data_IF_923592828665
#
_entry.id   IF_923592828665
#
_cell.length_a   1.000
_cell.length_b   1.000
_cell.length_c   1.000
_cell.angle_alpha   90.00
_cell.angle_beta   90.00
_cell.angle_gamma   90.00
#
_symmetry.space_group_name_H-M   'P 1'
#
loop_
_entity.id
_entity.type
_entity.pdbx_description
1 polymer ?
#
# COMPACT_ATOMS: atom_id res chain seq x y z
N UNK A 1 -7.98 -9.82 12.36
CA UNK A 1 -7.70 -9.40 11.25
C UNK A 1 -6.32 -8.52 11.25
N UNK A 2 -5.31 -8.34 10.53
CA UNK A 2 -3.70 -7.53 11.02
C UNK A 2 -4.19 -6.39 12.10
N UNK A 3 -3.37 -6.37 12.72
CA UNK A 3 -3.12 -5.27 13.96
C UNK A 3 -2.28 -3.85 13.16
N UNK A 4 -3.02 -2.77 12.64
CA UNK A 4 -2.22 -1.91 12.10
C UNK A 4 -1.27 -0.89 13.16
N UNK A 5 -0.34 -1.13 12.99
CA UNK A 5 0.54 -0.11 14.07
C UNK A 5 1.96 0.90 13.34
N UNK A 6 1.84 1.00 12.19
CA UNK A 6 2.93 1.91 11.18
C UNK A 6 2.55 3.59 11.93
N UNK A 7 3.54 4.10 11.74
CA UNK A 7 3.45 5.42 12.47
C UNK A 7 2.48 6.49 11.41
N UNK A 8 2.36 6.23 9.28
CA UNK A 8 1.60 6.95 8.83
C UNK A 8 0.70 6.79 9.30
N UNK A 9 -0.09 5.48 9.57
CA UNK A 9 -1.76 5.21 10.31
C UNK A 9 -1.70 6.09 11.87
N UNK A 10 -0.75 5.86 12.46
CA UNK A 10 -0.37 6.41 13.90
C UNK A 10 -0.35 7.62 13.93
N UNK A 11 -0.66 8.54 13.35
CA UNK A 11 0.09 10.37 12.75
C UNK A 11 -1.14 10.88 13.84
N UNK A 12 -0.33 12.19 14.11
CA UNK A 12 -1.55 12.97 15.12
C UNK A 12 -2.45 13.28 14.18
N UNK A 13 -2.90 13.46 13.66
CA UNK A 13 -3.98 14.15 12.67
C UNK A 13 -4.93 13.36 12.79
N UNK A 14 -4.50 11.45 12.28
CA UNK A 14 -5.63 10.60 12.27
C UNK A 14 -6.07 10.22 13.89
N UNK A 15 -5.43 10.13 14.70
CA UNK A 15 -5.26 9.80 16.14
C UNK A 15 -6.62 11.38 16.42
N UNK A 16 -6.19 12.67 16.09
CA UNK A 16 -7.28 13.33 16.48
C UNK A 16 -8.74 13.55 15.96
N UNK A 17 -8.45 12.64 14.82
CA UNK A 17 -9.72 12.76 13.69
C UNK A 17 -10.48 11.19 14.27
N UNK A 18 -9.70 10.40 14.54
CA UNK A 18 -10.54 9.14 15.37
C UNK A 18 -10.99 9.29 16.50
N UNK A 19 -10.61 10.06 17.59
CA UNK A 19 -10.87 11.02 19.13
C UNK A 19 -12.69 11.75 18.44
N UNK A 20 -12.23 12.91 17.63
CA UNK A 20 -13.40 13.46 17.34
C UNK A 20 -14.25 12.72 16.95
N UNK A 21 -13.87 11.83 16.02
CA UNK A 21 -15.47 10.81 15.50
C UNK A 21 -15.77 10.06 16.40
N UNK A 22 -15.42 9.40 17.72
CA UNK A 22 -15.47 8.79 19.08
C UNK A 22 -16.14 9.44 19.80
N UNK A 23 -16.02 10.88 19.68
CA UNK A 23 -16.84 12.09 20.85
C UNK A 23 -17.91 12.28 19.89
N UNK A 24 -18.46 12.45 19.01
CA UNK A 24 -19.47 12.84 18.17
C UNK A 24 -20.16 11.25 17.88
N UNK A 25 -19.79 10.25 18.18
CA UNK A 25 -20.68 8.77 17.86
C UNK A 25 -21.33 9.13 19.63
N UNK A 26 -20.41 9.15 20.60
CA UNK A 26 -21.16 9.40 21.99
C UNK A 26 -21.79 10.67 22.50
N UNK A 27 -21.84 11.70 21.59
CA UNK A 27 -22.81 12.99 22.09
C UNK A 27 -23.83 12.56 21.10
N UNK A 28 -24.14 11.71 19.52
CA UNK A 28 -25.01 11.36 19.30
C UNK A 28 -26.20 10.18 20.22
N UNK A 29 -25.38 9.46 20.67
CA UNK A 29 -25.95 8.32 21.93
C UNK A 29 -26.96 9.06 22.62
N UNK A 30 -26.52 10.17 23.61
CA UNK A 30 -26.95 10.70 24.42
C UNK A 30 -27.86 11.80 23.66
N UNK A 31 -27.37 12.69 22.54
CA UNK A 31 -28.70 13.17 22.18
C UNK A 31 -29.80 13.06 21.67
N UNK A 32 -29.72 11.40 20.84
CA UNK A 32 -30.86 10.65 20.79
C UNK A 32 -31.48 10.59 21.48
N UNK A 33 -30.77 9.55 22.55
CA UNK A 33 -31.57 8.94 24.16
C UNK A 33 -32.78 10.04 24.89
N UNK A 34 -32.01 11.60 24.66
CA UNK A 34 -32.64 12.68 25.15
C UNK A 34 -33.65 13.22 24.29
N UNK A 35 -34.10 13.30 23.28
CA UNK A 35 -34.44 13.96 22.27
C UNK A 35 -36.20 14.27 22.70
N UNK A 36 -36.89 13.74 22.97
CA UNK A 36 -38.06 13.18 23.55
C UNK A 36 -38.27 14.84 24.55
N UNK A 37 -37.35 14.99 25.64
CA UNK A 37 -37.03 15.81 26.70
C UNK A 37 -36.72 17.53 26.10
N UNK A 38 -35.53 16.89 25.37
CA UNK A 38 -35.14 17.68 25.10
C UNK A 38 -34.62 17.99 23.41
N UNK A 39 -35.72 18.58 22.27
CA UNK A 39 -35.97 18.22 20.72
C UNK A 39 -34.28 18.21 19.99
N UNK A 40 -34.60 17.94 19.29
CA UNK A 40 -33.19 18.32 18.32
C UNK A 40 -33.09 19.47 17.76
N UNK A 41 -32.21 20.31 17.36
CA UNK A 41 -31.87 21.37 16.25
C UNK A 41 -31.68 20.68 15.13
N UNK A 42 -32.40 22.08 14.47
CA UNK A 42 -31.68 21.10 12.99
C UNK A 42 -30.48 20.88 12.19
N UNK A 43 -29.31 21.56 12.68
CA UNK A 43 -28.09 20.72 12.76
C UNK A 43 -28.14 19.57 13.47
N UNK A 44 -28.16 19.35 14.19
CA UNK A 44 -28.19 18.06 15.32
C UNK A 44 -29.23 16.80 14.76
N UNK A 45 -30.00 17.50 13.90
CA UNK A 45 -31.05 16.12 13.12
C UNK A 45 -30.22 16.31 11.98
N UNK A 46 -29.27 17.02 11.50
CA UNK A 46 -28.45 16.22 9.91
C UNK A 46 -27.27 15.82 10.50
N UNK A 47 -26.85 15.97 12.20
CA UNK A 47 -25.69 15.70 11.98
C UNK A 47 -26.18 13.94 13.09
N UNK A 48 -26.92 14.04 13.71
CA UNK A 48 -27.33 12.55 14.50
C UNK A 48 -28.50 11.52 13.97
N UNK A 49 -28.95 11.99 12.79
CA UNK A 49 -30.20 11.27 12.75
C UNK A 49 -29.71 10.69 10.90
N UNK A 50 -30.13 9.50 10.66
CA UNK A 50 -30.15 8.97 9.61
C UNK A 50 -30.63 9.17 8.27
N UNK A 51 -31.26 10.46 8.48
CA UNK A 51 -32.47 10.84 7.62
C UNK A 51 -32.40 11.48 6.57
N UNK A 52 -31.27 11.51 6.43
CA UNK A 52 -30.47 12.10 5.50
C UNK A 52 -28.99 11.83 4.78
N UNK A 53 -28.76 10.30 5.43
CA UNK A 53 -28.47 9.90 4.94
C UNK A 53 -28.25 8.83 3.41
N UNK A 54 -27.16 9.03 2.57
CA UNK A 54 -27.97 8.64 1.42
C UNK A 54 -27.16 7.27 1.35
N UNK A 55 -28.18 5.98 1.23
CA UNK A 55 -27.66 4.44 1.48
C UNK A 55 -27.17 3.84 0.47
N UNK A 56 -26.00 4.30 0.13
CA UNK A 56 -25.25 3.32 -0.72
C UNK A 56 -25.13 1.77 -0.79
N UNK A 57 -25.23 0.90 -2.02
CA UNK A 57 -25.18 -0.30 -1.45
C UNK A 57 -23.17 -0.64 -2.06
N UNK A 58 -22.66 -1.64 -0.83
CA UNK A 58 -21.46 -2.10 -1.35
C UNK A 58 -21.61 -2.72 -2.74
N UNK A 59 -20.51 -2.33 -3.67
CA UNK A 59 -20.59 -2.90 -5.32
C UNK A 59 -19.80 -4.28 -4.51
N UNK A 60 -20.32 -5.09 -5.70
CA UNK A 60 -20.12 -6.54 -5.63
C UNK A 60 -19.39 -6.96 -7.05
N UNK A 61 -19.14 -8.15 -7.41
CA UNK A 61 -18.84 -8.83 -8.29
C UNK A 61 -19.88 -9.37 -9.67
N UNK A 62 -19.90 -8.63 -10.54
CA UNK A 62 -21.02 -9.10 -11.58
C UNK A 62 -20.85 -10.79 -11.72
N UNK A 63 -21.91 -11.38 -12.09
CA UNK A 63 -21.89 -12.56 -12.57
C UNK A 63 -20.76 -12.79 -13.29
N UNK A 64 -20.12 -13.99 -13.11
CA UNK A 64 -19.30 -14.93 -14.00
C UNK A 64 -17.93 -13.92 -14.39
N UNK A 65 -17.83 -12.62 -12.93
CA UNK A 65 -16.75 -11.80 -13.39
C UNK A 65 -15.77 -11.69 -11.69
N UNK A 66 -14.61 -11.44 -11.62
CA UNK A 66 -13.89 -11.51 -10.47
C UNK A 66 -12.78 -10.24 -10.60
N UNK A 67 -12.37 -9.74 -9.48
CA UNK A 67 -11.23 -8.80 -9.06
C UNK A 67 -10.60 -9.96 -8.01
N UNK A 68 -9.37 -9.75 -7.77
CA UNK A 68 -8.32 -10.18 -6.83
C UNK A 68 -6.95 -9.80 -6.72
N UNK A 69 -6.44 -9.36 -5.37
CA UNK A 69 -5.09 -9.20 -5.02
C UNK A 69 -4.55 -10.32 -5.04
N UNK A 70 -3.50 -9.99 -6.20
CA UNK A 70 -2.75 -11.32 -7.43
C UNK A 70 -1.69 -11.84 -5.62
N UNK A 71 -1.72 -11.96 -4.53
CA UNK A 71 -0.29 -11.71 -3.32
C UNK A 71 0.59 -11.56 -3.85
N UNK A 72 1.18 -10.65 -4.60
CA UNK A 72 2.44 -9.90 -4.67
C UNK A 72 2.48 -8.32 -4.54
N UNK A 73 3.13 -8.25 -3.94
CA UNK A 73 3.86 -6.53 -3.68
C UNK A 73 5.22 -6.43 -3.87
N UNK A 74 5.59 -5.91 -5.29
CA UNK A 74 6.46 -4.96 -5.31
C UNK A 74 7.11 -4.33 -4.52
N UNK A 75 8.18 -4.43 -3.81
CA UNK A 75 9.17 -3.50 -2.84
C UNK A 75 10.61 -3.09 -3.62
N UNK A 76 10.04 -1.64 -3.64
CA UNK A 76 11.21 -1.34 -4.56
C UNK A 76 11.92 -0.39 -4.20
N UNK A 77 13.62 0.03 -4.34
CA UNK A 77 14.09 0.46 -3.97
C UNK A 77 15.23 0.89 -5.14
N UNK A 78 16.43 1.11 -4.68
CA UNK A 78 17.61 2.04 -5.53
C UNK A 78 19.01 2.11 -4.70
N UNK A 79 20.18 1.42 -5.26
CA UNK A 79 21.61 1.74 -4.55
C UNK A 79 22.06 2.31 -5.56
N UNK A 80 23.32 3.31 -5.47
CA UNK A 80 24.39 3.35 -5.99
C UNK A 80 25.30 2.52 -6.47
N UNK A 81 25.27 2.81 -7.79
CA UNK A 81 26.24 1.62 -8.69
C UNK A 81 27.84 1.58 -7.52
N UNK A 82 27.92 2.27 -7.30
CA UNK A 82 29.50 2.16 -6.08
C UNK A 82 29.61 2.05 -4.63
N UNK A 83 28.14 1.43 -4.43
CA UNK A 83 27.78 0.72 -3.28
C UNK A 83 27.72 -0.65 -3.75
N UNK A 84 27.90 -1.16 -5.00
CA UNK A 84 27.19 -2.80 -5.42
C UNK A 84 27.86 -3.94 -4.48
N UNK A 85 29.04 -3.83 -3.78
CA UNK A 85 30.06 -4.82 -3.21
C UNK A 85 29.42 -4.39 -1.98
N UNK A 86 29.14 -3.67 -1.29
CA UNK A 86 28.66 -3.65 -0.03
C UNK A 86 27.24 -4.35 0.07
N UNK A 87 26.53 -4.06 -1.09
CA UNK A 87 25.47 -4.55 -1.70
C UNK A 87 25.33 -6.10 -1.54
N UNK A 88 26.32 -6.65 -2.41
CA UNK A 88 26.43 -7.78 -2.16
C UNK A 88 26.63 -8.79 -0.74
N UNK A 89 27.34 -8.33 -0.13
CA UNK A 89 27.85 -8.77 1.31
C UNK A 89 26.78 -8.68 1.72
N UNK A 90 25.78 -8.09 1.96
CA UNK A 90 24.45 -7.70 2.88
C UNK A 90 23.50 -8.43 2.27
N UNK A 91 23.17 -9.24 1.09
CA UNK A 91 23.01 -9.85 0.07
C UNK A 91 23.14 -11.37 0.33
N UNK A 92 24.56 -11.82 0.70
CA UNK A 92 25.02 -13.18 1.39
C UNK A 92 24.53 -13.44 2.88
N UNK A 93 24.75 -12.67 3.73
CA UNK A 93 23.96 -12.10 4.62
C UNK A 93 22.72 -12.45 5.07
N UNK A 94 21.87 -11.57 4.17
CA UNK A 94 20.54 -11.56 3.89
C UNK A 94 19.71 -13.24 3.83
N UNK A 95 20.51 -13.77 3.19
CA UNK A 95 19.88 -15.22 1.83
C UNK A 95 20.53 -16.32 3.22
N UNK A 96 21.96 -16.30 3.84
CA UNK A 96 22.39 -16.91 4.85
C UNK A 96 20.88 -17.13 6.01
N UNK A 97 20.88 -15.69 6.58
CA UNK A 97 19.84 -15.99 7.69
C UNK A 97 18.44 -16.61 7.30
N UNK A 98 18.20 -16.51 5.67
CA UNK A 98 16.61 -16.41 5.87
C UNK A 98 16.61 -17.10 4.34
N UNK A 99 17.21 -18.57 4.22
CA UNK A 99 17.19 -19.55 3.20
C UNK A 99 15.86 -19.97 2.92
N UNK A 100 15.37 -20.11 1.52
CA UNK A 100 14.03 -20.55 0.83
C UNK A 100 13.75 -21.64 1.95
N UNK A 101 12.65 -21.65 2.00
CA UNK A 101 11.83 -22.94 2.90
C UNK A 101 11.80 -24.05 1.95
N UNK A 102 11.59 -23.63 0.86
CA UNK A 102 11.61 -24.85 -1.07
C UNK A 102 12.95 -24.99 -1.42
N UNK A 103 13.85 -25.87 -1.55
CA UNK A 103 15.19 -26.53 -1.58
C UNK A 103 15.34 -26.26 -2.69
N UNK A 104 14.46 -26.19 -3.79
CA UNK A 104 14.57 -26.39 -4.92
C UNK A 104 14.73 -25.09 -5.56
N UNK A 105 14.67 -23.78 -4.48
CA UNK A 105 14.61 -22.17 -5.17
C UNK A 105 15.57 -21.76 -3.86
N UNK A 106 16.60 -22.56 -3.14
CA UNK A 106 17.90 -22.05 -2.50
C UNK A 106 18.67 -21.50 -3.53
N UNK A 107 19.15 -19.86 -3.01
CA UNK A 107 20.01 -19.16 -3.98
C UNK A 107 21.25 -20.00 -3.78
N UNK A 108 22.62 -19.80 -4.47
CA UNK A 108 23.94 -20.89 -4.43
C UNK A 108 24.85 -19.56 -4.00
N UNK A 109 25.27 -19.15 -3.18
CA UNK A 109 26.33 -18.00 -3.07
C UNK A 109 27.52 -19.04 -3.85
N UNK A 110 27.57 -18.43 -5.16
CA UNK A 110 28.79 -18.82 -5.84
C UNK A 110 29.28 -18.17 -6.48
N UNK A 111 30.56 -18.15 -7.01
CA UNK A 111 31.20 -16.55 -8.16
C UNK A 111 30.27 -16.23 -9.18
N UNK A 112 29.80 -17.43 -10.12
CA UNK A 112 28.97 -16.71 -11.01
C UNK A 112 28.00 -15.97 -10.78
N UNK A 113 27.11 -16.05 -9.43
CA UNK A 113 25.88 -15.37 -8.73
C UNK A 113 26.82 -13.85 -8.62
N UNK A 114 27.82 -14.04 -7.67
CA UNK A 114 28.60 -12.91 -7.31
C UNK A 114 29.26 -11.73 -8.35
N UNK A 115 29.36 -12.60 -9.81
CA UNK A 115 29.53 -11.60 -11.18
C UNK A 115 28.66 -11.32 -11.79
N UNK A 116 27.27 -12.09 -11.66
CA UNK A 116 25.90 -11.36 -12.47
C UNK A 116 25.88 -10.35 -11.40
N UNK A 117 25.75 -10.07 -9.69
CA UNK A 117 25.74 -9.00 -9.18
C UNK A 117 26.16 -7.77 -9.64
N UNK A 118 28.14 -8.11 -9.07
CA UNK A 118 28.87 -6.62 -9.61
C UNK A 118 28.95 -6.28 -11.08
N UNK A 119 28.22 -7.08 -11.96
CA UNK A 119 28.79 -6.63 -13.13
C UNK A 119 27.76 -5.81 -13.99
N UNK A 120 26.46 -4.73 -12.78
CA UNK A 120 26.00 -3.90 -12.54
C UNK A 120 26.56 -2.81 -12.24
N UNK A 121 27.67 -3.06 -11.84
CA UNK A 121 28.51 -1.77 -11.52
C UNK A 121 29.02 -0.83 -12.97
N UNK A 122 29.28 -1.68 -13.54
CA UNK A 122 29.76 -1.08 -15.01
C UNK A 122 28.41 -1.11 -16.38
N UNK A 123 27.29 -1.46 -15.64
CA UNK A 123 26.68 -2.11 -16.92
C UNK A 123 25.70 -0.43 -17.38
N UNK A 124 26.14 0.16 -18.61
CA UNK A 124 25.24 1.00 -19.48
C UNK A 124 24.02 0.70 -19.92
N UNK A 125 23.74 -0.46 -20.20
CA UNK A 125 22.75 -0.97 -20.66
C UNK A 125 21.30 -0.67 -19.96
N UNK A 126 20.66 0.20 -20.01
CA UNK A 126 19.22 0.56 -19.47
C UNK A 126 18.21 -0.73 -19.94
N UNK A 127 17.08 -1.23 -19.44
CA UNK A 127 16.68 -1.85 -18.57
C UNK A 127 16.91 -3.81 -18.73
N UNK A 128 18.40 -4.00 -18.28
CA UNK A 128 18.67 -5.06 -17.92
C UNK A 128 18.42 -5.69 -16.75
N UNK A 129 18.17 -6.43 -16.49
CA UNK A 129 17.49 -7.42 -15.18
C UNK A 129 18.08 -8.81 -14.48
N UNK A 130 18.22 -9.13 -13.78
CA UNK A 130 18.25 -10.26 -13.24
C UNK A 130 17.47 -11.04 -11.99
N UNK A 131 17.11 -12.03 -12.15
CA UNK A 131 16.80 -13.14 -10.83
C UNK A 131 17.66 -13.23 -9.52
N UNK A 132 17.64 -12.57 -8.83
CA UNK A 132 18.47 -13.00 -7.70
C UNK A 132 18.55 -14.36 -6.61
N UNK A 133 16.98 -14.96 -7.28
CA UNK A 133 16.07 -15.89 -6.50
C UNK A 133 15.40 -15.23 -4.82
N UNK A 134 15.09 -16.67 -4.20
CA UNK A 134 13.96 -16.93 -3.23
C UNK A 134 14.32 -16.95 -2.04
N UNK A 135 13.79 -15.90 -1.27
CA UNK A 135 14.38 -16.31 0.52
C UNK A 135 12.57 -16.04 1.39
N UNK A 136 13.05 -16.68 2.55
CA UNK A 136 11.97 -16.89 3.25
C UNK A 136 11.82 -15.80 4.43
N UNK A 137 11.10 -14.99 4.74
CA UNK A 137 11.51 -14.08 5.98
C UNK A 137 11.70 -14.96 7.41
N UNK A 138 12.63 -14.96 8.10
CA UNK A 138 12.56 -15.81 9.39
C UNK A 138 11.99 -14.09 10.56
N UNK A 139 11.21 -13.83 10.65
CA UNK A 139 10.59 -12.71 11.25
C UNK A 139 8.98 -12.82 11.77
N UNK A 140 8.67 -12.81 13.00
CA UNK A 140 7.65 -13.07 13.49
C UNK A 140 6.52 -12.16 13.12
N UNK A 141 7.04 -11.00 13.09
CA UNK A 141 6.24 -10.00 12.34
C UNK A 141 5.70 -10.21 11.07
N UNK A 142 6.12 -11.16 10.18
CA UNK A 142 6.13 -11.79 8.49
C UNK A 142 5.44 -13.19 8.52
N UNK A 143 5.43 -13.86 9.48
CA UNK A 143 5.32 -15.26 9.62
C UNK A 143 4.03 -15.59 8.53
N UNK A 144 3.00 -15.23 8.84
CA UNK A 144 2.06 -15.27 8.96
C UNK A 144 1.13 -14.64 7.51
N UNK A 145 2.06 -13.50 7.45
CA UNK A 145 1.61 -12.23 5.86
C UNK A 145 2.50 -12.74 5.04
N UNK A 146 3.66 -12.87 5.24
CA UNK A 146 4.67 -13.14 3.52
C UNK A 146 5.26 -14.58 3.82
N UNK A 147 5.32 -15.36 2.95
CA UNK A 147 5.57 -16.82 2.32
C UNK A 147 7.25 -17.02 1.71
N UNK A 148 7.09 -16.11 1.11
CA UNK A 148 8.69 -15.72 0.39
C UNK A 148 8.96 -14.25 0.08
N UNK A 149 9.96 -14.13 0.15
CA UNK A 149 10.50 -12.66 -1.25
C UNK A 149 10.85 -13.27 -2.27
N UNK A 150 10.65 -13.13 -3.83
CA UNK A 150 11.58 -13.18 -5.11
C UNK A 150 12.17 -11.51 -4.94
N UNK A 151 13.77 -11.89 -5.49
CA UNK A 151 14.46 -10.58 -5.50
C UNK A 151 15.22 -10.86 -6.85
N UNK A 152 14.65 -9.33 -7.04
CA UNK A 152 15.68 -8.75 -8.60
C UNK A 152 16.46 -7.71 -8.49
N UNK A 153 17.63 -7.56 -8.89
CA UNK A 153 18.09 -6.76 -9.43
C UNK A 153 18.07 -5.99 -10.85
N UNK A 154 17.72 -4.79 -10.90
CA UNK A 154 17.97 -4.02 -12.42
C UNK A 154 18.73 -2.61 -12.63
N UNK A 155 19.02 -2.52 -14.07
CA UNK A 155 19.56 -1.13 -14.27
C UNK A 155 18.74 -0.34 -14.69
N UNK A 156 18.72 0.54 -13.48
CA UNK A 156 18.03 1.75 -13.40
C UNK A 156 18.28 2.98 -14.15
N UNK A 157 19.60 3.03 -13.55
CA UNK A 157 20.44 4.30 -14.50
C UNK A 157 21.76 4.21 -14.75
N UNK A 158 22.71 4.98 -15.39
CA UNK A 158 23.73 5.16 -15.41
C UNK A 158 24.86 5.12 -14.29
N UNK A 159 24.17 5.90 -12.88
CA UNK A 159 24.64 5.58 -11.54
C UNK A 159 24.19 5.11 -10.49
N UNK A 160 22.70 4.43 -10.54
CA UNK A 160 21.83 3.72 -9.78
C UNK A 160 21.20 2.61 -10.50
N UNK A 161 21.32 1.28 -9.51
CA UNK A 161 20.62 0.02 -9.69
C UNK A 161 18.83 -0.10 -8.82
N UNK A 162 18.37 -0.17 -9.34
CA UNK A 162 17.51 -0.70 -8.84
C UNK A 162 16.99 -2.08 -8.47
N UNK A 163 16.24 -1.96 -7.18
CA UNK A 163 15.78 -3.78 -6.61
C UNK A 163 14.73 -3.80 -6.53
N UNK A 164 14.06 -4.65 -6.38
CA UNK A 164 12.78 -5.16 -6.36
C UNK A 164 12.74 -6.06 -5.51
N UNK A 165 12.21 -6.14 -4.50
CA UNK A 165 12.03 -7.20 -3.28
C UNK A 165 10.40 -7.77 -3.48
N UNK A 166 9.81 -8.79 -4.60
CA UNK A 166 8.66 -9.24 -4.36
C UNK A 166 8.36 -10.02 -2.79
N UNK A 167 7.42 -9.29 -2.37
CA UNK A 167 6.53 -10.09 -1.14
C UNK A 167 5.67 -10.77 -1.55
N UNK A 168 5.16 -12.43 -1.38
CA UNK A 168 4.29 -13.45 -2.10
C UNK A 168 3.83 -13.47 -0.68
N UNK A 169 2.38 -13.22 -0.80
CA UNK A 169 1.53 -13.02 0.55
C UNK A 169 1.36 -14.54 0.57
N UNK A 170 1.47 -15.32 2.09
CA UNK A 170 0.69 -16.93 2.13
C UNK A 170 -1.02 -16.62 1.71
N UNK A 171 -0.85 -18.34 1.26
CA UNK A 171 -2.20 -18.42 1.01
C UNK A 171 -3.11 -17.89 1.62
N UNK A 172 -3.18 -18.77 3.29
CA UNK A 172 -4.22 -17.70 4.03
C UNK A 172 -4.44 -16.59 4.31
N UNK A 173 -3.69 -15.72 4.28
CA UNK A 173 -3.78 -14.20 4.48
C UNK A 173 -4.21 -13.42 3.27
N UNK A 174 -3.62 -14.01 2.12
CA UNK A 174 -4.01 -13.68 0.36
C UNK A 174 -5.43 -13.85 0.42
N UNK A 175 -6.19 -15.14 0.72
CA UNK A 175 -7.53 -15.24 0.72
C UNK A 175 -8.30 -14.38 1.66
N UNK A 176 -8.22 -13.84 2.75
CA UNK A 176 -8.92 -13.18 4.20
C UNK A 176 -8.86 -11.79 3.12
N UNK A 177 -7.59 -11.43 2.33
CA UNK A 177 -7.52 -10.31 1.86
C UNK A 177 -8.68 -10.10 0.89
N UNK A 178 -8.48 -10.82 -0.12
CA UNK A 178 -9.44 -10.84 -1.07
C UNK A 178 -10.96 -11.04 -0.95
N UNK A 179 -11.37 -11.57 0.52
CA UNK A 179 -12.71 -11.84 1.00
C UNK A 179 -13.27 -10.33 1.72
N UNK A 180 -12.08 -9.59 2.01
CA UNK A 180 -12.28 -8.33 2.24
C UNK A 180 -12.70 -7.70 1.75
N UNK A 181 -11.70 -7.53 0.24
CA UNK A 181 -12.58 -6.72 -1.15
C UNK A 181 -13.60 -6.83 -1.31
N UNK A 182 -14.38 -8.05 -1.49
CA UNK A 182 -15.78 -7.94 -1.63
C UNK A 182 -16.96 -8.35 -0.96
N UNK A 183 -16.10 -8.04 0.57
CA UNK A 183 -17.12 -8.02 1.97
C UNK A 183 -17.82 -6.82 2.10
N UNK A 184 -19.01 -6.56 2.89
CA UNK A 184 -19.63 -5.83 2.93
C UNK A 184 -19.28 -4.93 4.14
N UNK A 185 -18.96 -3.53 3.84
CA UNK A 185 -18.50 -2.52 5.03
C UNK A 185 -19.98 -2.08 5.73
N UNK A 186 -20.50 -1.68 6.58
CA UNK A 186 -20.94 -1.12 7.13
C UNK A 186 -20.64 0.76 7.00
N UNK A 187 -21.85 1.38 7.24
CA UNK A 187 -21.63 2.86 6.98
C UNK A 187 -20.87 3.49 7.86
N UNK A 188 -19.73 4.01 8.27
CA UNK A 188 -18.91 5.00 8.90
C UNK A 188 -19.13 6.29 8.88
N UNK A 189 -20.07 6.91 10.02
CA UNK A 189 -20.16 8.78 10.09
C UNK A 189 -18.83 8.92 10.01
N UNK A 190 -18.34 9.95 8.95
CA UNK A 190 -17.04 11.01 9.13
C UNK A 190 -17.41 12.21 9.11
N UNK A 191 -17.00 12.54 10.80
CA UNK A 191 -17.25 13.76 11.41
C UNK A 191 -16.15 15.36 11.04
N UNK A 192 -15.98 16.11 10.34
CA UNK A 192 -15.10 17.26 10.11
C UNK A 192 -15.35 18.31 10.42
N UNK A 193 -14.50 19.17 11.41
CA UNK A 193 -14.60 20.60 11.71
C UNK A 193 -14.46 21.62 10.54
N UNK A 194 -14.61 21.99 10.67
CA UNK A 194 -14.57 23.27 9.09
C UNK A 194 -15.08 24.62 9.51
N UNK A 195 -14.19 26.01 9.15
CA UNK A 195 -14.44 27.38 9.54
C UNK A 195 -15.36 27.67 8.03
N UNK A 196 -16.73 28.89 8.65
CA UNK A 196 -16.25 29.88 7.67
C UNK A 196 -16.52 30.90 8.98
N UNK A 197 -15.55 31.71 8.07
CA UNK A 197 -14.85 33.33 8.75
C UNK A 197 -14.40 32.46 9.68
N UNK A 198 -14.97 33.64 10.96
CA UNK A 198 -14.46 33.22 12.32
C UNK A 198 -15.54 32.20 12.98
N UNK A 199 -16.43 31.53 12.47
CA UNK A 199 -17.34 30.65 13.14
C UNK A 199 -16.80 29.36 13.04
N UNK A 200 -16.62 28.14 13.86
CA UNK A 200 -16.41 27.08 13.64
C UNK A 200 -17.85 26.04 13.12
N UNK A 201 -17.65 24.94 12.29
CA UNK A 201 -18.69 24.10 12.34
C UNK A 201 -18.38 22.89 12.18
N UNK A 202 -19.39 21.58 12.28
CA UNK A 202 -19.28 20.33 12.30
C UNK A 202 -20.42 19.71 11.42
N UNK A 203 -19.86 19.19 9.98
CA UNK A 203 -20.66 18.52 9.31
C UNK A 203 -20.11 16.96 9.66
N UNK A 204 -21.02 16.00 8.96
CA UNK A 204 -21.14 14.72 9.39
C UNK A 204 -21.07 14.51 7.19
N UNK A 205 -19.95 13.58 7.34
CA UNK A 205 -19.89 12.92 5.52
C UNK A 205 -20.29 11.69 5.81
N UNK A 206 -20.97 10.97 4.97
CA UNK A 206 -21.64 9.77 4.66
C UNK A 206 -20.24 9.37 3.41
N UNK A 207 -19.46 8.66 3.96
CA UNK A 207 -18.65 8.00 2.92
C UNK A 207 -19.15 7.13 2.31
N UNK A 208 -19.24 7.23 0.62
CA UNK A 208 -19.23 5.94 0.06
C UNK A 208 -18.53 4.51 0.58
N UNK A 209 -19.58 3.51 1.01
CA UNK A 209 -19.02 2.21 1.34
C UNK A 209 -17.74 1.45 0.81
N UNK A 210 -17.70 1.77 -0.33
CA UNK A 210 -16.69 1.26 -1.29
C UNK A 210 -15.39 2.35 -0.86
N UNK A 211 -15.39 3.63 -1.14
CA UNK A 211 -14.21 4.15 -0.22
C UNK A 211 -13.85 4.03 1.01
N UNK A 212 -14.91 3.57 1.67
CA UNK A 212 -14.25 3.01 3.47
C UNK A 212 -13.61 1.89 3.25
N UNK A 213 -14.34 0.55 2.44
CA UNK A 213 -14.06 -0.40 2.53
C UNK A 213 -12.03 -0.35 1.69
N UNK A 214 -12.11 0.33 0.72
CA UNK A 214 -10.48 0.84 -0.06
C UNK A 214 -9.86 1.39 1.08
N UNK A 215 -10.13 2.24 1.89
CA UNK A 215 -9.12 3.36 2.88
C UNK A 215 -8.65 2.06 3.69
N UNK A 216 -9.83 0.87 4.05
CA UNK A 216 -9.59 0.05 5.24
C UNK A 216 -8.28 -1.12 4.70
N UNK A 217 -8.33 -1.28 3.23
CA UNK A 217 -7.53 -2.20 1.94
C UNK A 217 -6.31 -1.56 2.29
N UNK A 218 -6.22 -0.58 2.11
CA UNK A 218 -4.91 0.36 1.60
C UNK A 218 -4.28 0.55 3.22
N UNK A 219 -5.18 0.52 4.62
CA UNK A 219 -4.40 0.77 5.85
C UNK A 219 -3.79 -0.57 5.69
N UNK A 220 -4.16 -1.68 5.90
CA UNK A 220 -3.61 -3.50 5.52
C UNK A 220 -2.40 -3.44 4.68
N UNK A 221 -2.36 -2.86 4.01
CA UNK A 221 -1.92 -2.89 2.65
C UNK A 221 -0.27 -2.12 3.00
N UNK A 222 -0.91 -1.03 3.39
CA UNK A 222 0.43 -0.29 4.01
C UNK A 222 1.14 -0.79 5.15
N UNK A 223 0.07 -1.57 6.31
CA UNK A 223 0.92 -2.16 7.23
C UNK A 223 2.04 -3.28 6.82
N UNK A 224 1.64 -4.09 5.62
CA UNK A 224 2.21 -5.10 5.44
C UNK A 224 3.62 -4.66 4.63
N UNK A 225 3.66 -3.47 3.67
CA UNK A 225 4.74 -2.86 3.11
C UNK A 225 5.89 -2.17 3.93
N UNK A 226 5.03 -1.81 4.76
CA UNK A 226 6.00 -1.41 5.73
C UNK A 226 6.46 -2.18 6.89
N UNK A 227 6.06 -3.06 7.28
CA UNK A 227 6.96 -4.65 7.88
C UNK A 227 7.21 -5.45 7.17
N UNK A 228 7.48 -5.33 5.65
CA UNK A 228 8.37 -5.82 4.66
C UNK A 228 9.81 -4.92 4.53
N UNK A 229 9.39 -3.61 4.48
CA UNK A 229 10.27 -2.71 4.38
C UNK A 229 10.79 -2.93 5.47
N UNK A 230 10.76 -2.84 6.73
CA UNK A 230 11.67 -2.97 7.77
C UNK A 230 12.76 -4.05 8.51
N UNK A 231 11.27 -4.92 7.76
CA UNK A 231 12.26 -6.42 7.77
C UNK A 231 13.13 -6.35 7.03
N UNK A 232 13.46 -6.04 5.87
CA UNK A 232 14.72 -6.00 4.11
C UNK A 232 15.72 -4.67 4.92
N UNK A 233 15.83 -4.02 5.98
CA UNK A 233 16.29 -2.52 5.96
C UNK A 233 17.18 -3.15 7.63
N UNK A 234 17.08 -4.47 8.16
CA UNK A 234 17.71 -4.82 8.75
C UNK A 234 19.06 -5.52 8.07
N UNK A 235 18.68 -5.67 6.83
CA UNK A 235 20.25 -6.56 5.89
C UNK A 235 20.65 -5.02 5.08
N UNK A 236 20.05 -4.69 4.33
CA UNK A 236 19.99 -3.44 3.00
C UNK A 236 20.25 -1.91 4.10
N UNK A 237 21.29 -1.25 3.29
CA UNK A 237 20.66 0.63 3.03
C UNK A 237 19.75 0.78 2.70
N UNK A 238 18.61 0.57 2.60
CA UNK A 238 17.53 0.96 2.14
C UNK A 238 17.61 2.42 2.08
N UNK A 239 16.52 2.88 0.69
CA UNK A 239 16.75 4.44 0.94
C UNK A 239 16.01 5.23 1.62
N UNK A 240 15.98 5.90 2.91
CA UNK A 240 15.40 6.65 3.78
C UNK A 240 13.96 6.48 3.82
N UNK A 241 12.70 6.72 4.68
CA UNK A 241 11.53 6.90 4.04
C UNK A 241 10.97 7.96 4.87
N UNK A 242 11.48 8.75 5.31
CA UNK A 242 11.51 10.37 5.76
C UNK A 242 9.67 10.74 5.88
N UNK A 243 9.17 10.12 6.65
CA UNK A 243 7.57 9.58 6.62
C UNK A 243 6.56 9.74 5.77
N UNK A 244 7.29 8.99 4.56
CA UNK A 244 6.52 8.42 3.28
C UNK A 244 6.42 7.36 3.39
N UNK A 245 5.25 6.14 2.58
CA UNK A 245 5.24 5.23 2.30
C UNK A 245 6.56 4.71 1.41
N UNK A 246 6.86 3.31 1.68
CA UNK A 246 7.72 2.61 0.97
C UNK A 246 7.00 2.63 -0.78
N UNK A 247 8.30 2.36 -1.55
CA UNK A 247 7.64 2.55 -2.86
C UNK A 247 7.07 0.96 -3.13
N UNK A 248 6.17 1.30 -3.81
CA UNK A 248 5.73 0.05 -3.85
C UNK A 248 4.51 -0.42 -4.99
N UNK A 249 4.71 -1.77 -5.87
CA UNK A 249 3.37 -2.25 -6.81
C UNK A 249 2.72 -2.91 -6.51
N UNK A 250 1.69 -2.94 -6.02
CA UNK A 250 0.54 -4.08 -5.99
C UNK A 250 0.15 -5.13 -7.31
N UNK A 251 -0.05 -6.04 -7.46
CA UNK A 251 -0.67 -6.87 -8.18
C UNK A 251 -2.05 -7.26 -8.33
N UNK A 252 -2.67 -7.17 -9.36
CA UNK A 252 -4.44 -7.50 -8.86
C UNK A 252 -4.81 -8.34 -10.65
N UNK A 253 -5.36 -9.33 -10.27
CA UNK A 253 -6.10 -10.34 -11.46
C UNK A 253 -7.78 -10.33 -11.55
N UNK A 254 -7.84 -9.80 -12.56
CA UNK A 254 -9.26 -9.86 -13.09
C UNK A 254 -9.48 -10.37 -14.58
N UNK A 255 -10.80 -10.54 -14.74
CA UNK A 255 -11.23 -11.13 -16.25
C UNK A 255 -12.85 -9.96 -16.54
N UNK A 256 -12.49 -8.68 -15.83
CA UNK A 256 -12.92 -7.73 -16.24
C UNK A 256 -12.14 -7.44 -17.60
N UNK A 257 -12.85 -6.58 -18.41
CA UNK A 257 -12.33 -6.49 -19.39
C UNK A 257 -12.26 -4.58 -19.59
N UNK A 258 -11.08 -4.62 -20.54
CA UNK A 258 -10.87 -3.16 -20.34
C UNK A 258 -11.18 -2.01 -20.73
N UNK A 259 -12.36 -1.92 -20.77
CA UNK A 259 -14.12 -0.98 -21.14
C UNK A 259 -14.54 -0.73 -20.06
N UNK A 260 -14.28 -0.74 -18.35
CA UNK A 260 -15.38 -0.95 -17.23
C UNK A 260 -16.01 0.77 -17.06
N UNK A 261 -16.74 1.00 -18.15
CA UNK A 261 -17.81 2.17 -18.49
C UNK A 261 -18.95 2.08 -17.12
N UNK A 262 -18.84 0.66 -17.20
CA UNK A 262 -19.90 -0.30 -16.53
C UNK A 262 -19.76 -0.56 -14.78
N UNK A 263 -18.24 -0.59 -14.78
CA UNK A 263 -17.44 -1.41 -14.01
C UNK A 263 -17.36 -0.80 -12.55
N UNK A 264 -18.19 -0.57 -11.73
CA UNK A 264 -18.07 0.30 -10.64
C UNK A 264 -17.12 -0.49 -9.57
N UNK A 265 -17.08 -1.67 -9.31
CA UNK A 265 -15.95 -2.06 -8.85
C UNK A 265 -14.86 -2.05 -9.04
N UNK A 266 -14.32 -1.74 -10.33
CA UNK A 266 -12.93 -2.05 -10.88
C UNK A 266 -12.42 -0.54 -10.06
N UNK A 267 -13.12 0.62 -10.29
CA UNK A 267 -13.45 2.23 -10.31
C UNK A 267 -13.08 2.41 -8.72
N UNK A 268 -13.89 1.50 -7.91
CA UNK A 268 -13.71 1.85 -6.31
C UNK A 268 -11.96 1.49 -6.27
N UNK A 269 -11.11 0.49 -6.80
CA UNK A 269 -9.79 0.17 -6.36
C UNK A 269 -8.83 1.03 -7.73
N UNK A 270 -9.56 2.16 -8.11
CA UNK A 270 -9.01 3.37 -8.95
C UNK A 270 -8.22 2.37 -10.25
N UNK A 271 -8.98 1.42 -10.74
CA UNK A 271 -8.67 0.68 -12.01
C UNK A 271 -9.53 1.54 -13.42
N UNK A 272 -8.81 2.87 -13.74
CA UNK A 272 -9.54 3.73 -14.72
C UNK A 272 -8.97 3.10 -16.31
N UNK A 273 -9.73 3.27 -17.43
CA UNK A 273 -9.13 3.40 -18.54
C UNK A 273 -8.72 4.52 -18.53
N UNK A 274 -7.31 4.39 -19.29
CA UNK A 274 -6.22 5.56 -20.26
C UNK A 274 -6.37 5.02 -21.49
N UNK A 275 -7.19 6.12 -22.25
CA UNK A 275 -7.12 5.75 -23.74
C UNK A 275 -5.52 5.74 -24.56
N UNK A 276 -5.18 5.07 -25.04
CA UNK A 276 -3.87 5.15 -26.03
C UNK A 276 -2.91 6.38 -25.98
N UNK A 277 -3.86 7.66 -25.88
CA UNK A 277 -3.16 8.58 -25.85
C UNK A 277 -2.77 9.41 -24.30
N UNK A 278 -3.38 8.62 -23.04
CA UNK A 278 -2.73 8.71 -21.96
C UNK A 278 -1.63 7.73 -21.53
N UNK A 279 -1.16 6.55 -22.20
CA UNK A 279 0.05 4.96 -21.89
C UNK A 279 1.34 6.32 -21.92
N UNK A 280 1.92 6.67 -20.73
CA UNK A 280 3.07 7.13 -20.46
C UNK A 280 4.53 6.30 -20.88
N UNK A 281 5.10 7.07 -21.67
CA UNK A 281 6.30 5.93 -22.06
C UNK A 281 6.87 6.53 -20.74
N UNK A 282 7.44 5.95 -20.45
CA UNK A 282 9.15 6.02 -19.35
C UNK A 282 8.31 6.86 -17.94
N UNK A 283 9.01 5.74 -17.00
CA UNK A 283 8.86 5.93 -15.54
C UNK A 283 9.95 6.91 -14.83
N UNK A 284 9.97 8.07 -14.73
CA UNK A 284 10.76 8.90 -14.14
C UNK A 284 11.20 9.10 -12.81
N UNK A 285 12.49 8.55 -12.68
CA UNK A 285 12.84 8.81 -10.73
C UNK A 285 13.49 10.09 -10.92
N UNK A 286 12.80 10.96 -10.18
CA UNK A 286 13.56 12.19 -9.26
C UNK A 286 13.79 11.80 -7.77
N UNK A 287 15.19 11.84 -7.99
CA UNK A 287 16.17 12.28 -6.79
C UNK A 287 16.52 13.05 -6.92
N UNK A 288 15.37 14.43 -5.87
CA UNK A 288 15.79 15.87 -5.43
C UNK A 288 17.12 16.01 -4.79
N UNK A 289 17.78 16.04 -5.34
CA UNK A 289 19.04 16.50 -4.91
C UNK A 289 19.31 17.96 -3.99
N UNK A 290 17.82 18.67 -3.92
CA UNK A 290 18.17 20.56 -3.66
C UNK A 290 17.10 20.41 -2.75
N UNK A 291 16.78 19.37 -2.00
CA UNK A 291 15.93 19.26 -0.85
C UNK A 291 17.14 19.24 0.31
N UNK A 292 16.76 19.99 1.99
CA UNK A 292 17.34 20.14 2.75
C UNK A 292 17.36 18.50 3.34
N UNK A 293 15.93 17.43 2.98
CA UNK A 293 15.85 16.25 3.13
C UNK A 293 15.79 15.45 1.89
N UNK A 294 16.62 14.75 1.72
CA UNK A 294 16.60 13.90 0.62
C UNK A 294 15.52 12.89 0.62
N UNK A 295 15.04 13.11 -0.30
CA UNK A 295 13.75 11.98 -0.35
C UNK A 295 13.47 11.41 -1.75
N UNK A 296 12.82 10.17 -2.38
CA UNK A 296 12.74 9.53 -2.97
C UNK A 296 11.19 9.65 -3.51
N UNK A 297 10.73 10.26 -4.97
CA UNK A 297 9.12 10.07 -4.75
C UNK A 297 9.44 9.56 -6.68
N UNK A 298 8.77 8.20 -6.66
CA UNK A 298 8.30 8.30 -8.55
C UNK A 298 7.14 9.49 -8.22
N UNK A 299 7.29 9.37 -9.46
CA UNK A 299 5.95 10.63 -9.92
C UNK A 299 5.41 10.14 -10.98
N UNK A 300 4.29 9.86 -10.18
CA UNK A 300 3.30 9.46 -11.22
C UNK A 300 2.76 9.50 -12.44
N UNK A 301 3.41 9.24 -13.26
CA UNK A 301 2.63 9.47 -14.83
C UNK A 301 1.98 8.28 -14.92
N UNK A 302 0.98 8.24 -14.26
CA UNK A 302 -0.11 7.38 -14.09
C UNK A 302 0.35 5.74 -15.03
N UNK A 303 0.99 4.71 -14.51
CA UNK A 303 0.70 3.45 -14.07
C UNK A 303 -0.46 2.68 -14.21
N UNK A 304 -0.95 2.01 -15.07
CA UNK A 304 -1.44 0.73 -15.00
C UNK A 304 -1.12 -0.63 -14.86
#
# INVERSE_FOLDING_TARGET
MLEIKNKLYNSKERKMQKLFNKYMGIKKFFRLKSEKIFPLNENEKILYTDKYDYKEKNEKNKSDKYLSFNKRIHILSVIPKNKIENFYYSFCNFVKKNPSKNEFSKIILDERLKKSILNYSNSLNLGGWSNLGYTTPKSKELENIVDYFHLFIFNLSEDYIGLDFTAILNKDFNHKLNEFMISEIKNEPNYCKYYVGNKRFISKTGLNKDIIRREKLDDILLEIKMRCYDFLNLYFDLFPLNNKAPITFDEYITNYEFNSKNDYLLRCYDFYIFEDKQISRDMDIIINHNDKEFSQTFLDLYLC
#
